data_IF_363988683418
#
_entry.id   IF_363988683418
#
_cell.length_a   1.000
_cell.length_b   1.000
_cell.length_c   1.000
_cell.angle_alpha   90.00
_cell.angle_beta   90.00
_cell.angle_gamma   90.00
#
_symmetry.space_group_name_H-M   'P 1'
#
loop_
_entity.id
_entity.type
_entity.pdbx_description
1 polymer ?
#
# COMPACT_ATOMS: atom_id res chain seq x y z
N UNK A 1 18.55 -12.74 -19.15
CA UNK A 1 19.40 -12.38 -17.53
C UNK A 1 18.37 -11.80 -17.19
N UNK A 2 17.24 -12.25 -16.04
CA UNK A 2 16.20 -11.75 -15.08
C UNK A 2 16.94 -10.92 -14.28
N UNK A 3 17.03 -9.91 -13.62
CA UNK A 3 17.17 -9.32 -12.17
C UNK A 3 16.25 -9.58 -11.71
N UNK A 4 16.42 -10.38 -10.10
CA UNK A 4 15.05 -10.64 -9.43
C UNK A 4 15.24 -8.69 -8.50
N UNK A 5 13.99 -8.39 -8.71
CA UNK A 5 13.39 -7.02 -8.59
C UNK A 5 13.58 -7.12 -7.04
N UNK A 6 14.38 -6.73 -6.92
CA UNK A 6 15.06 -6.15 -5.71
C UNK A 6 13.57 -6.01 -4.22
N UNK A 7 13.91 -7.20 -3.50
CA UNK A 7 12.71 -7.81 -2.49
C UNK A 7 12.59 -6.35 -1.71
N UNK A 8 12.05 -5.49 -2.20
CA UNK A 8 11.34 -4.05 -1.23
C UNK A 8 9.76 -4.89 -0.38
N UNK A 9 10.24 -5.24 0.69
CA UNK A 9 9.18 -5.27 1.58
C UNK A 9 8.12 -4.00 1.95
N UNK A 10 6.83 -4.87 1.22
CA UNK A 10 5.58 -3.78 1.51
C UNK A 10 6.28 -2.79 2.77
N UNK A 11 5.64 -1.51 2.69
CA UNK A 11 5.72 -0.68 3.99
C UNK A 11 3.92 -0.61 4.78
N UNK A 12 4.27 -1.13 5.43
CA UNK A 12 2.56 -1.01 6.39
C UNK A 12 2.47 0.25 6.93
N UNK A 13 1.14 0.70 6.67
CA UNK A 13 0.82 1.69 7.99
C UNK A 13 -0.36 1.84 8.81
N UNK A 14 -0.20 2.14 9.74
CA UNK A 14 -1.21 1.87 10.74
C UNK A 14 -1.81 3.45 11.69
N UNK A 15 -2.74 4.11 10.84
CA UNK A 15 -3.05 5.11 11.34
C UNK A 15 -4.54 5.26 11.50
N UNK A 16 -5.23 5.99 12.71
CA UNK A 16 -6.68 5.35 13.15
C UNK A 16 -6.95 4.03 13.04
N UNK A 17 -6.51 2.92 12.83
CA UNK A 17 -6.98 1.74 12.97
C UNK A 17 -7.49 1.40 11.79
N UNK A 18 -6.95 2.41 10.44
CA UNK A 18 -6.90 1.71 9.48
C UNK A 18 -5.26 0.75 9.07
N UNK A 19 -6.07 -0.19 8.05
CA UNK A 19 -4.08 -1.22 7.57
C UNK A 19 -4.61 -0.69 5.75
N UNK A 20 -3.33 -0.06 5.84
CA UNK A 20 -2.75 0.34 4.56
C UNK A 20 -1.60 -0.14 4.18
N UNK A 21 -1.52 -0.78 3.35
CA UNK A 21 0.10 -0.87 2.63
C UNK A 21 0.88 -0.68 1.60
N UNK A 22 1.76 -0.25 1.47
CA UNK A 22 2.36 0.01 0.11
C UNK A 22 3.31 -0.77 -0.42
N UNK A 23 2.64 -1.27 -1.62
CA UNK A 23 3.64 -2.42 -2.79
C UNK A 23 4.27 -1.60 -3.31
N UNK A 24 5.38 -1.92 -3.48
CA UNK A 24 6.58 -1.64 -4.45
C UNK A 24 5.92 -2.11 -5.99
N UNK A 25 6.66 -1.18 -6.76
CA UNK A 25 6.24 -1.92 -8.58
C UNK A 25 6.67 -3.39 -8.46
N UNK A 26 5.84 -4.39 -9.40
CA UNK A 26 6.19 -5.59 -9.36
C UNK A 26 7.05 -5.88 -10.83
N UNK A 27 7.49 -4.95 -11.34
CA UNK A 27 8.63 -4.81 -12.48
C UNK A 27 9.28 -3.62 -12.54
N UNK A 28 10.27 -3.72 -13.45
CA UNK A 28 10.95 -2.31 -13.35
C UNK A 28 10.21 -1.40 -14.47
N UNK A 29 10.20 -0.19 -13.73
CA UNK A 29 9.30 1.14 -14.34
C UNK A 29 7.85 0.71 -14.06
N UNK A 30 7.34 0.02 -13.44
CA UNK A 30 5.84 -0.17 -12.65
C UNK A 30 6.02 0.98 -11.88
N UNK A 31 4.46 1.07 -11.43
CA UNK A 31 4.13 1.57 -10.31
C UNK A 31 4.40 1.56 -8.95
N UNK A 32 4.32 1.93 -7.66
CA UNK A 32 3.74 1.60 -6.66
C UNK A 32 2.48 2.31 -6.33
N UNK A 33 2.40 0.90 -5.93
CA UNK A 33 0.68 0.74 -5.28
C UNK A 33 0.56 0.76 -3.24
N UNK A 34 -0.62 1.77 -3.38
CA UNK A 34 -1.48 1.39 -2.12
C UNK A 34 -2.08 1.14 -2.00
N UNK A 35 -2.77 -0.18 -0.89
CA UNK A 35 -3.90 -0.42 -0.86
C UNK A 35 -4.63 -0.43 0.65
N UNK A 36 -5.89 -0.27 1.01
CA UNK A 36 -6.24 -0.36 2.45
C UNK A 36 -7.00 -1.98 2.44
N UNK A 37 -6.34 -2.22 3.50
CA UNK A 37 -7.03 -3.77 4.03
C UNK A 37 -8.27 -4.10 4.44
N UNK A 38 -8.94 -2.42 4.97
CA UNK A 38 -10.13 -2.25 5.93
C UNK A 38 -11.74 -2.18 4.42
N UNK A 39 -10.80 -1.48 3.41
CA UNK A 39 -12.05 -0.82 2.57
C UNK A 39 -11.73 -1.41 1.15
N UNK A 40 -10.82 -1.70 1.05
CA UNK A 40 -10.27 -2.47 -0.26
C UNK A 40 -10.01 -1.54 -1.33
N UNK A 41 -10.06 -0.30 -0.88
CA UNK A 41 -9.51 1.07 -1.92
C UNK A 41 -8.01 0.81 -2.12
N UNK A 42 -7.72 1.11 -3.56
CA UNK A 42 -6.26 0.97 -3.63
C UNK A 42 -5.50 2.14 -5.18
N UNK A 43 -4.65 2.65 -5.06
CA UNK A 43 -4.41 3.38 -6.18
C UNK A 43 -3.10 3.33 -6.22
N UNK A 44 -2.50 3.50 -7.23
CA UNK A 44 -0.95 2.95 -8.41
C UNK A 44 -0.69 4.66 -8.55
N UNK A 45 0.65 4.90 -8.10
CA UNK A 45 1.51 6.08 -8.35
C UNK A 45 2.94 6.00 -9.44
N UNK A 46 3.49 6.29 -9.83
CA UNK A 46 4.47 6.45 -10.81
C UNK A 46 5.62 6.66 -9.09
N UNK A 47 5.69 7.46 -8.35
CA UNK A 47 6.16 7.80 -7.17
C UNK A 47 5.90 7.45 -6.05
N UNK A 48 7.05 6.70 -5.35
CA UNK A 48 7.05 5.60 -3.65
C UNK A 48 6.59 7.02 -3.30
N UNK A 49 6.85 8.54 -3.03
CA UNK A 49 6.58 9.51 -2.04
C UNK A 49 4.65 9.73 -2.41
N UNK A 50 4.10 9.41 -3.59
CA UNK A 50 2.81 9.96 -3.85
C UNK A 50 2.05 8.57 -3.27
N UNK A 51 2.55 7.39 -3.60
CA UNK A 51 2.14 6.43 -2.81
C UNK A 51 1.87 6.08 -1.62
N UNK A 52 3.15 6.43 -0.66
CA UNK A 52 3.04 7.03 0.50
C UNK A 52 2.21 7.95 1.19
N UNK A 53 2.09 9.42 0.63
CA UNK A 53 1.02 10.25 0.62
C UNK A 53 -0.22 9.99 0.71
N UNK A 54 -0.90 9.18 -0.70
CA UNK A 54 -2.24 8.66 -0.41
C UNK A 54 -2.23 7.22 0.71
N UNK A 55 -1.25 7.19 0.57
CA UNK A 55 -1.78 6.19 1.96
C UNK A 55 -1.77 6.61 3.48
N UNK A 56 -1.37 7.56 3.41
CA UNK A 56 -1.58 8.46 4.75
C UNK A 56 -2.57 9.23 4.87
N UNK A 57 -3.04 9.77 3.47
CA UNK A 57 -4.39 10.74 3.63
C UNK A 57 -5.64 9.80 3.50
N UNK A 58 -4.91 8.42 2.87
CA UNK A 58 -6.53 7.25 3.53
C UNK A 58 -6.29 7.06 4.49
N UNK A 59 -5.41 6.74 5.62
CA UNK A 59 -5.27 6.30 6.56
C UNK A 59 -5.74 6.96 7.65
N UNK A 60 -5.50 8.42 7.34
CA UNK A 60 -6.05 9.89 8.41
C UNK A 60 -7.53 9.62 8.50
N UNK A 61 -8.10 9.34 7.17
CA UNK A 61 -9.72 9.59 6.72
C UNK A 61 -10.36 8.39 6.99
N UNK A 62 -9.76 6.34 6.72
CA UNK A 62 -10.24 5.50 6.56
C UNK A 62 -11.05 5.40 8.61
N UNK A 63 -11.97 4.94 8.73
CA UNK A 63 -12.27 4.00 10.16
C UNK A 63 -12.13 2.73 9.90
N UNK A 64 -12.36 2.15 8.81
CA UNK A 64 -12.44 0.88 8.73
C UNK A 64 -11.50 -0.24 9.12
N UNK A 65 -12.10 -1.11 10.23
CA UNK A 65 -11.17 -2.04 10.74
C UNK A 65 -10.44 -2.92 9.65
N UNK A 66 -9.24 -3.44 9.90
CA UNK A 66 -8.63 -4.60 8.91
C UNK A 66 -9.67 -5.29 9.31
N UNK A 67 -10.60 -6.17 7.98
CA UNK A 67 -11.37 -7.25 8.21
C UNK A 67 -10.47 -8.65 9.26
N UNK A 68 -10.96 -8.76 9.60
CA UNK A 68 -10.54 -10.46 10.42
C UNK A 68 -9.78 -10.86 9.43
N UNK A 69 -8.76 -11.91 9.54
CA UNK A 69 -8.21 -12.34 8.28
C UNK A 69 -8.94 -14.02 8.89
N UNK A 70 -9.75 -13.93 7.94
CA UNK A 70 -10.94 -15.26 8.10
C UNK A 70 -10.18 -16.62 8.63
N UNK A 71 -11.11 -16.88 9.93
CA UNK A 71 -11.06 -17.95 10.37
C UNK A 71 -10.64 -19.41 9.24
#
# INVERSE_FOLDING_TARGET
MTTPATNTLPSFLTLGGAHVVVQPPRYEGGGFRWECLGCDESLTHTYKKHACDGANAHAGRCRSMPRPDGA
#
